data_IF_496732499205
#
_entry.id   IF_496732499205
#
_cell.length_a   1.000
_cell.length_b   1.000
_cell.length_c   1.000
_cell.angle_alpha   90.00
_cell.angle_beta   90.00
_cell.angle_gamma   90.00
#
_symmetry.space_group_name_H-M   'P 1'
#
loop_
_entity.id
_entity.type
_entity.pdbx_description
1 polymer ?
#
# COMPACT_ATOMS: atom_id res chain seq x y z
N UNK A 1 -27.62 -51.40 -22.57
CA UNK A 1 -26.59 -50.62 -22.22
C UNK A 1 -25.71 -51.59 -21.58
N UNK A 2 -24.67 -51.97 -21.59
CA UNK A 2 -23.53 -52.67 -20.82
C UNK A 2 -23.53 -52.02 -19.58
N UNK A 3 -23.18 -52.71 -18.06
CA UNK A 3 -22.79 -52.15 -17.16
C UNK A 3 -21.84 -52.03 -17.21
N UNK A 4 -20.85 -52.44 -17.92
CA UNK A 4 -19.41 -51.69 -18.06
C UNK A 4 -19.25 -50.83 -18.67
N UNK A 5 -20.24 -50.37 -19.58
CA UNK A 5 -19.82 -48.86 -20.68
C UNK A 5 -20.55 -48.19 -19.68
N UNK A 6 -21.62 -48.09 -18.30
CA UNK A 6 -22.37 -47.14 -17.39
C UNK A 6 -21.16 -46.73 -16.20
N UNK A 7 -20.54 -47.69 -15.87
CA UNK A 7 -19.20 -47.75 -15.07
C UNK A 7 -17.99 -47.21 -15.37
N UNK A 8 -17.69 -47.32 -16.93
CA UNK A 8 -16.95 -45.90 -17.52
C UNK A 8 -17.21 -44.90 -17.20
N UNK A 9 -18.62 -44.40 -18.12
CA UNK A 9 -19.19 -42.95 -18.25
C UNK A 9 -18.50 -42.41 -16.73
N UNK A 10 -19.02 -43.28 -15.87
CA UNK A 10 -19.54 -42.79 -14.38
C UNK A 10 -17.93 -42.24 -13.22
N UNK A 11 -17.11 -43.09 -13.76
CA UNK A 11 -15.71 -43.05 -13.55
C UNK A 11 -15.11 -41.50 -14.21
N UNK A 12 -15.22 -41.56 -15.49
CA UNK A 12 -14.93 -40.49 -16.23
C UNK A 12 -15.56 -38.94 -16.02
N UNK A 13 -17.02 -39.23 -15.54
CA UNK A 13 -17.52 -37.96 -14.85
C UNK A 13 -17.39 -37.57 -13.18
N UNK A 14 -16.48 -38.78 -12.66
CA UNK A 14 -15.88 -38.50 -10.76
C UNK A 14 -14.42 -37.96 -11.55
N UNK A 15 -13.61 -38.08 -12.74
CA UNK A 15 -12.14 -37.62 -12.85
C UNK A 15 -12.81 -35.99 -13.44
N UNK A 16 -13.36 -35.95 -13.92
CA UNK A 16 -13.64 -34.65 -14.55
C UNK A 16 -14.09 -33.67 -13.57
N UNK A 17 -15.03 -33.99 -12.78
CA UNK A 17 -15.85 -33.47 -11.77
C UNK A 17 -15.01 -32.97 -10.31
N UNK A 18 -13.81 -33.88 -10.31
CA UNK A 18 -12.30 -33.95 -9.45
C UNK A 18 -11.65 -33.00 -9.84
N UNK A 19 -11.51 -32.95 -11.51
CA UNK A 19 -10.52 -32.31 -12.00
C UNK A 19 -10.75 -30.31 -12.44
N UNK A 20 -11.82 -30.43 -12.11
CA UNK A 20 -12.83 -29.15 -11.90
C UNK A 20 -12.77 -28.78 -10.54
N UNK A 21 -12.99 -29.61 -9.55
CA UNK A 21 -12.88 -29.00 -8.12
C UNK A 21 -11.23 -28.51 -7.65
N UNK A 22 -10.69 -29.43 -8.47
CA UNK A 22 -8.95 -29.10 -7.75
C UNK A 22 -8.69 -28.32 -8.82
N UNK A 23 -8.74 -27.99 -10.37
CA UNK A 23 -8.57 -26.66 -10.87
C UNK A 23 -9.24 -25.67 -10.50
N UNK A 24 -10.74 -25.31 -9.78
CA UNK A 24 -11.10 -24.29 -8.98
C UNK A 24 -10.12 -23.74 -8.64
N UNK A 25 -8.65 -23.22 -8.50
CA UNK A 25 -7.63 -22.49 -7.36
C UNK A 25 -9.17 -21.43 -7.41
N UNK A 26 -8.99 -21.03 -5.63
CA UNK A 26 -9.76 -20.10 -4.85
C UNK A 26 -8.55 -18.86 -5.68
N UNK A 27 -9.16 -17.84 -6.43
CA UNK A 27 -8.64 -16.59 -6.62
C UNK A 27 -8.63 -16.21 -5.74
N UNK A 28 -7.18 -16.39 -4.38
CA UNK A 28 -7.05 -15.53 -3.35
C UNK A 28 -6.70 -14.02 -3.94
N UNK A 29 -8.00 -13.03 -3.27
CA UNK A 29 -7.50 -11.72 -3.58
C UNK A 29 -6.24 -11.22 -3.76
N UNK A 30 -5.00 -10.88 -4.80
CA UNK A 30 -3.62 -11.00 -4.68
C UNK A 30 -3.69 -9.25 -3.70
N UNK A 31 -4.85 -8.62 -3.50
CA UNK A 31 -4.70 -7.41 -2.75
C UNK A 31 -5.83 -7.35 -1.63
N UNK A 32 -5.64 -6.12 -0.58
CA UNK A 32 -6.32 -6.17 0.48
C UNK A 32 -6.61 -4.87 0.78
N UNK A 33 -7.79 -4.59 0.51
CA UNK A 33 -8.06 -3.05 1.15
C UNK A 33 -8.16 -2.78 2.54
N UNK A 34 -7.79 -2.22 3.37
CA UNK A 34 -7.13 -2.12 4.76
C UNK A 34 -8.50 -0.53 4.65
N UNK A 35 -8.50 0.69 4.11
CA UNK A 35 -9.14 1.30 4.04
C UNK A 35 -9.98 2.13 2.94
N UNK A 36 -10.91 1.94 2.68
CA UNK A 36 -11.69 2.28 1.42
C UNK A 36 -12.49 3.86 1.42
N UNK A 37 -12.66 4.40 2.30
CA UNK A 37 -13.08 5.55 2.77
C UNK A 37 -11.96 6.47 3.04
N UNK A 38 -12.16 8.10 2.89
CA UNK A 38 -11.69 9.12 3.10
C UNK A 38 -11.38 9.39 4.59
N UNK A 39 -10.49 8.83 5.55
CA UNK A 39 -10.69 9.42 7.10
C UNK A 39 -9.47 10.38 7.03
N UNK A 40 -9.79 11.54 8.19
CA UNK A 40 -8.96 11.99 8.73
C UNK A 40 -7.62 11.11 9.29
N UNK A 41 -6.32 12.45 8.77
CA UNK A 41 -4.75 11.99 9.17
C UNK A 41 -4.67 11.67 10.50
N UNK A 42 -5.59 12.29 11.32
CA UNK A 42 -4.99 12.49 12.82
C UNK A 42 -5.96 11.69 13.83
N UNK A 43 -7.23 10.72 13.02
CA UNK A 43 -8.05 9.76 13.87
C UNK A 43 -6.70 8.15 14.06
N UNK A 44 -6.60 8.05 14.79
CA UNK A 44 -6.32 6.43 14.94
C UNK A 44 -7.11 5.51 14.31
N UNK A 45 -6.60 4.82 13.50
CA UNK A 45 -7.57 3.21 12.70
C UNK A 45 -6.47 2.30 13.37
N UNK A 46 -6.49 1.12 13.41
CA UNK A 46 -6.19 -0.29 13.26
C UNK A 46 -6.95 -1.18 12.48
N UNK A 47 -5.98 -1.51 11.75
CA UNK A 47 -7.20 -2.61 11.18
C UNK A 47 -6.70 -4.12 11.78
N UNK A 48 -8.00 -4.89 11.53
CA UNK A 48 -8.24 -6.08 12.13
C UNK A 48 -7.93 -7.05 11.26
N UNK A 49 -7.98 -6.95 9.89
CA UNK A 49 -7.88 -7.62 9.14
C UNK A 49 -5.92 -8.37 9.03
N UNK A 50 -6.35 -9.88 8.65
CA UNK A 50 -5.00 -10.54 8.08
C UNK A 50 -4.45 -10.22 7.02
N UNK A 51 -2.92 -9.50 6.89
CA UNK A 51 -2.85 -9.35 5.29
C UNK A 51 -1.99 -10.66 4.78
N UNK A 52 -2.37 -11.56 3.72
CA UNK A 52 -1.55 -12.19 2.99
C UNK A 52 -0.21 -11.96 3.10
N UNK A 53 0.48 -13.21 3.30
CA UNK A 53 2.03 -13.74 3.23
C UNK A 53 2.52 -13.19 1.80
N UNK A 54 3.37 -12.66 1.38
CA UNK A 54 3.93 -12.21 0.29
C UNK A 54 3.91 -13.86 -0.52
N UNK A 55 3.17 -13.89 -1.68
CA UNK A 55 3.48 -14.90 -1.96
C UNK A 55 4.88 -14.79 -2.89
N UNK A 56 5.20 -16.33 -2.03
CA UNK A 56 6.87 -16.49 -2.90
C UNK A 56 6.90 -16.66 -4.00
N UNK A 57 7.01 -15.72 -5.06
CA UNK A 57 7.51 -15.84 -6.29
C UNK A 57 8.45 -16.65 -6.32
N UNK A 58 9.53 -17.19 -7.09
CA UNK A 58 10.74 -17.73 -7.31
C UNK A 58 12.01 -16.78 -7.29
N UNK A 59 11.30 -15.57 -6.80
CA UNK A 59 12.67 -14.45 -6.92
C UNK A 59 12.55 -13.44 -5.46
N UNK A 60 11.52 -14.11 -4.46
CA UNK A 60 11.42 -14.20 -2.99
C UNK A 60 10.24 -13.47 -1.85
N UNK A 61 10.92 -12.64 -0.96
CA UNK A 61 9.86 -11.67 -0.35
C UNK A 61 9.52 -10.21 -1.29
N UNK A 62 8.31 -10.26 -1.38
CA UNK A 62 7.80 -9.21 -2.23
C UNK A 62 6.36 -8.94 -1.79
N UNK A 63 6.08 -7.17 -1.20
CA UNK A 63 4.41 -6.68 -1.19
C UNK A 63 4.72 -5.24 -0.96
N UNK A 64 3.28 -4.80 -1.48
CA UNK A 64 3.68 -3.55 -1.73
C UNK A 64 2.18 -3.00 -1.22
N UNK A 65 2.27 -1.40 -0.85
CA UNK A 65 1.04 -0.44 -0.15
C UNK A 65 0.83 0.73 -1.25
N UNK A 66 -0.24 1.01 -1.59
CA UNK A 66 -1.09 2.14 -2.00
C UNK A 66 -1.63 2.64 -0.97
N UNK A 67 -2.05 4.24 -1.41
CA UNK A 67 -2.54 4.95 -0.77
C UNK A 67 -2.64 6.36 -1.36
N UNK A 68 -3.61 6.83 -1.14
CA UNK A 68 -4.18 8.29 -1.49
C UNK A 68 -3.96 9.61 -0.27
N UNK A 69 -3.19 10.37 -0.06
CA UNK A 69 -2.90 11.36 1.05
C UNK A 69 -3.26 12.93 0.38
N UNK A 70 -3.72 13.51 1.06
CA UNK A 70 -3.58 14.93 1.37
C UNK A 70 -3.05 15.16 2.43
N UNK A 71 -1.74 16.55 2.61
CA UNK A 71 -1.74 16.70 3.82
C UNK A 71 -2.06 18.77 3.55
N UNK A 72 -2.64 18.54 5.04
CA UNK A 72 -3.39 19.93 5.11
C UNK A 72 -2.33 21.00 5.55
N UNK A 73 -1.62 20.58 6.79
CA UNK A 73 -0.57 21.34 7.10
C UNK A 73 1.11 20.24 7.45
N UNK A 74 2.16 21.15 7.06
CA UNK A 74 3.21 20.14 7.82
C UNK A 74 3.65 20.66 9.05
N UNK A 75 2.72 21.46 9.15
CA UNK A 75 3.64 22.70 11.00
C UNK A 75 2.54 21.77 11.92
N UNK A 76 1.88 20.68 11.81
CA UNK A 76 1.16 20.21 13.04
C UNK A 76 1.70 19.67 13.79
N UNK A 77 1.63 18.83 14.93
CA UNK A 77 2.95 18.85 15.93
C UNK A 77 4.06 18.98 15.20
N UNK A 78 4.92 20.26 14.64
CA UNK A 78 6.13 20.53 15.13
C UNK A 78 7.00 19.87 15.97
N UNK A 79 8.30 19.68 14.97
CA UNK A 79 9.02 18.90 15.94
C UNK A 79 9.11 17.46 15.88
N UNK A 80 7.86 17.02 15.44
CA UNK A 80 7.66 15.12 15.81
C UNK A 80 7.20 14.41 14.35
N UNK A 81 7.75 13.24 13.98
CA UNK A 81 7.46 12.65 12.62
C UNK A 81 6.04 12.65 12.93
N UNK A 82 5.10 12.54 11.59
CA UNK A 82 3.63 12.12 11.98
C UNK A 82 3.31 11.11 11.31
N UNK A 83 2.77 10.32 12.03
CA UNK A 83 2.57 8.66 11.13
C UNK A 83 1.78 8.51 10.39
N UNK A 84 1.83 8.76 8.72
CA UNK A 84 0.49 8.19 7.80
C UNK A 84 0.11 6.95 8.42
N UNK A 85 0.68 6.15 8.16
CA UNK A 85 0.46 4.42 8.38
C UNK A 85 1.77 3.67 8.61
N UNK A 86 1.72 2.76 9.20
CA UNK A 86 2.62 1.82 9.92
C UNK A 86 2.40 0.32 9.37
N UNK A 87 2.70 -0.52 8.86
CA UNK A 87 2.43 -2.25 9.22
C UNK A 87 3.73 -2.39 10.49
N UNK A 88 3.42 -2.45 11.34
CA UNK A 88 4.03 -2.22 12.74
C UNK A 88 3.36 -2.30 14.07
N UNK A 89 4.39 -1.86 15.07
CA UNK A 89 3.56 -1.49 16.57
C UNK A 89 3.82 -0.20 16.37
N UNK A 90 2.44 0.26 17.62
CA UNK A 90 2.30 1.72 17.49
C UNK A 90 3.15 2.46 18.12
N UNK A 91 4.52 1.84 19.15
CA UNK A 91 5.27 2.71 19.23
C UNK A 91 6.59 3.19 18.21
N UNK A 92 6.37 2.41 16.65
CA UNK A 92 7.30 2.59 16.21
C UNK A 92 8.25 1.86 16.25
N UNK A 93 8.87 0.64 16.79
CA UNK A 93 9.93 0.08 17.15
C UNK A 93 10.14 -0.72 16.34
N UNK A 94 8.88 -1.37 15.46
CA UNK A 94 8.88 -2.26 14.52
C UNK A 94 7.76 -1.67 13.49
N UNK A 95 8.57 -1.74 12.24
CA UNK A 95 8.15 -0.85 10.84
C UNK A 95 8.34 -1.86 9.67
N UNK A 96 7.87 -2.19 8.73
CA UNK A 96 7.86 -3.06 7.62
C UNK A 96 6.50 -2.74 6.93
N UNK A 97 6.31 -1.77 5.96
CA UNK A 97 6.79 -0.37 6.38
C UNK A 97 6.34 0.23 6.94
N UNK A 98 6.67 1.51 7.39
CA UNK A 98 5.73 2.84 7.68
C UNK A 98 6.34 4.08 6.79
N UNK A 99 4.96 4.75 6.73
CA UNK A 99 4.91 5.91 5.59
C UNK A 99 4.60 7.29 7.06
N UNK A 100 5.76 8.22 6.58
CA UNK A 100 5.30 9.25 8.23
C UNK A 100 5.83 10.79 6.92
N UNK A 101 5.11 11.89 7.84
CA UNK A 101 5.46 12.86 7.10
C UNK A 101 6.57 13.27 8.31
N UNK A 102 7.88 14.13 7.71
CA UNK A 102 8.70 14.79 8.50
C UNK A 102 8.16 15.76 9.60
N UNK A 103 9.52 15.77 10.34
CA UNK A 103 8.97 16.67 11.86
C UNK A 103 8.52 18.09 11.15
N UNK A 104 9.81 18.07 10.40
CA UNK A 104 9.66 20.09 9.95
C UNK A 104 9.90 20.52 8.85
N UNK A 105 9.72 19.44 7.82
CA UNK A 105 9.98 19.59 6.44
C UNK A 105 8.59 18.78 5.32
N UNK A 106 8.83 19.56 4.02
CA UNK A 106 7.61 18.88 3.36
C UNK A 106 8.15 17.80 2.96
N UNK A 107 8.33 16.81 3.58
CA UNK A 107 9.69 15.42 3.16
C UNK A 107 7.95 14.57 3.39
N UNK A 108 7.99 13.32 2.91
CA UNK A 108 7.70 12.34 3.43
C UNK A 108 8.83 11.43 3.55
N UNK A 109 8.88 10.54 4.38
CA UNK A 109 10.01 9.62 5.25
C UNK A 109 9.39 7.85 4.91
N UNK A 110 10.23 7.33 4.09
CA UNK A 110 9.42 5.73 4.16
C UNK A 110 10.49 5.07 5.16
N UNK A 111 9.94 4.27 6.02
CA UNK A 111 10.73 3.59 7.12
C UNK A 111 10.66 2.16 7.03
N UNK A 112 11.66 1.20 6.71
CA UNK A 112 11.28 0.18 6.43
C UNK A 112 12.77 -0.66 7.18
N UNK A 113 12.11 -1.46 8.16
CA UNK A 113 13.20 -2.21 9.02
C UNK A 113 13.43 -3.58 8.63
N UNK A 114 15.02 -3.42 8.31
CA UNK A 114 15.71 -5.02 7.59
C UNK A 114 16.37 -5.51 8.85
N UNK A 115 16.65 -6.58 8.30
CA UNK A 115 18.11 -7.49 9.00
C UNK A 115 18.90 -6.25 9.66
N UNK A 116 19.75 -5.76 8.89
CA UNK A 116 21.19 -4.80 9.22
C UNK A 116 20.79 -3.66 9.76
N UNK A 117 19.78 -3.10 9.84
CA UNK A 117 18.92 -1.65 10.81
C UNK A 117 17.62 -0.98 10.43
N UNK A 118 17.27 -0.13 10.14
CA UNK A 118 16.15 0.73 9.66
C UNK A 118 16.68 1.83 8.78
N UNK A 119 16.53 1.65 7.09
CA UNK A 119 16.39 2.40 5.98
C UNK A 119 14.92 3.16 5.79
N UNK A 120 15.28 4.53 5.77
CA UNK A 120 15.13 5.23 5.60
C UNK A 120 14.98 6.52 3.94
N UNK A 121 14.17 6.40 3.47
CA UNK A 121 13.97 6.87 2.14
C UNK A 121 12.77 8.06 2.36
N UNK A 122 13.78 9.30 1.80
CA UNK A 122 13.37 10.68 2.10
C UNK A 122 12.47 10.79 0.70
N UNK A 123 11.15 11.69 0.74
CA UNK A 123 10.96 11.80 -0.18
C UNK A 123 10.22 13.45 -0.32
N UNK A 124 11.04 14.39 -0.59
CA UNK A 124 10.91 15.62 -0.33
C UNK A 124 10.19 16.41 -1.90
N UNK A 125 9.73 17.87 -1.33
CA UNK A 125 8.95 18.81 -1.64
C UNK A 125 7.47 18.21 -2.19
N UNK A 126 6.54 17.53 -1.26
CA UNK A 126 5.84 17.15 -1.29
C UNK A 126 4.84 18.73 -1.16
N UNK A 127 3.75 18.48 -1.93
CA UNK A 127 2.69 19.88 -1.63
C UNK A 127 1.43 19.71 -0.65
N UNK A 128 1.15 20.66 -0.14
CA UNK A 128 0.03 20.71 0.63
C UNK A 128 -1.13 21.41 -0.35
N UNK A 129 -2.18 20.78 0.29
CA UNK A 129 -3.79 20.77 0.41
C UNK A 129 -4.05 19.79 -1.12
N UNK A 130 -2.62 18.98 -1.40
CA UNK A 130 -3.34 18.41 -2.94
C UNK A 130 -3.61 16.65 -2.63
N UNK A 131 -4.16 16.30 -3.37
CA UNK A 131 -3.90 14.64 -3.28
C UNK A 131 -2.88 14.08 -3.90
N UNK A 132 -2.15 13.22 -3.27
CA UNK A 132 -1.05 12.31 -3.81
C UNK A 132 -1.09 10.72 -3.73
N UNK A 133 -0.90 10.26 -4.76
CA UNK A 133 -1.08 8.67 -4.22
C UNK A 133 0.48 8.27 -4.64
N UNK A 134 0.95 7.37 -3.54
CA UNK A 134 2.04 7.01 -3.17
C UNK A 134 1.89 5.52 -3.50
N UNK A 135 2.55 5.06 -4.05
CA UNK A 135 2.67 3.10 -3.81
C UNK A 135 4.07 3.34 -3.40
N UNK A 136 4.67 1.68 -2.34
CA UNK A 136 5.86 1.46 -1.66
C UNK A 136 5.66 0.01 -2.48
N UNK A 137 6.60 -0.22 -3.43
CA UNK A 137 6.94 -1.67 -3.96
C UNK A 137 8.15 -2.15 -3.18
N UNK A 138 7.84 -3.37 -2.29
CA UNK A 138 8.83 -3.80 -1.58
C UNK A 138 9.43 -4.98 -2.09
N UNK A 139 10.84 -5.36 -2.33
CA UNK A 139 11.30 -6.37 -2.50
C UNK A 139 12.07 -6.92 -1.95
N UNK A 140 12.76 -8.34 -2.06
CA UNK A 140 13.94 -8.68 -0.85
C UNK A 140 15.47 -7.72 -1.23
N UNK A 141 15.32 -6.91 -1.56
CA UNK A 141 16.53 -6.21 -1.86
C UNK A 141 16.92 -4.54 -2.09
N UNK A 142 15.26 -4.62 -2.32
CA UNK A 142 15.00 -3.05 -2.70
C UNK A 142 13.63 -2.61 -2.51
N UNK A 143 13.09 -1.13 -2.42
CA UNK A 143 11.93 -0.69 -2.29
C UNK A 143 11.84 0.60 -3.25
N UNK A 144 10.85 0.20 -3.89
CA UNK A 144 10.27 1.20 -5.22
C UNK A 144 9.44 2.22 -4.24
N UNK A 145 10.09 3.46 -4.85
CA UNK A 145 8.34 4.42 -4.09
C UNK A 145 7.91 5.16 -5.59
N UNK A 146 6.77 5.31 -5.62
CA UNK A 146 5.88 5.67 -6.96
C UNK A 146 5.28 6.93 -6.14
N UNK A 147 5.21 8.29 -6.64
CA UNK A 147 4.49 9.02 -6.25
C UNK A 147 3.98 9.68 -7.71
N UNK A 148 2.21 9.89 -7.37
CA UNK A 148 1.47 10.00 -8.42
C UNK A 148 2.22 8.94 -9.55
N UNK A 149 1.72 7.74 -10.03
CA UNK A 149 2.02 6.65 -10.94
C UNK A 149 3.27 6.84 -11.46
N UNK A 150 4.08 7.56 -11.13
CA UNK A 150 5.74 7.89 -11.65
C UNK A 150 6.78 7.30 -10.23
N UNK A 151 7.82 6.66 -10.39
CA UNK A 151 8.90 5.96 -9.82
C UNK A 151 9.61 7.22 -9.80
N UNK A 152 9.44 7.64 -8.08
CA UNK A 152 10.64 8.32 -7.67
C UNK A 152 11.66 8.53 -7.63
N UNK A 153 12.41 7.00 -6.45
CA UNK A 153 13.24 6.50 -6.51
C UNK A 153 12.94 4.96 -6.41
N UNK A 154 14.29 4.53 -7.01
CA UNK A 154 14.71 3.05 -6.40
C UNK A 154 15.66 2.44 -5.37
N UNK A 155 15.49 2.25 -4.33
CA UNK A 155 16.30 2.30 -3.23
C UNK A 155 16.84 0.82 -2.77
N UNK A 156 18.07 0.38 -3.21
CA UNK A 156 18.07 -1.01 -2.87
C UNK A 156 18.94 -0.53 -1.36
N UNK A 157 18.20 -1.74 -0.80
CA UNK A 157 18.16 -2.10 0.53
C UNK A 157 19.36 -2.64 1.36
N UNK A 158 20.17 -2.79 2.46
CA UNK A 158 21.43 -2.84 2.72
C UNK A 158 21.46 -5.02 3.31
N UNK A 159 19.86 -4.95 3.43
CA UNK A 159 19.47 -6.67 4.19
C UNK A 159 18.12 -6.91 3.83
N UNK A 160 17.93 -7.94 3.98
CA UNK A 160 16.65 -8.27 3.69
C UNK A 160 15.53 -7.47 4.42
N UNK A 161 14.48 -6.97 4.07
CA UNK A 161 13.28 -6.92 4.69
C UNK A 161 12.44 -7.26 5.89
N UNK A 162 12.87 -7.14 7.33
CA UNK A 162 12.38 -7.30 8.28
C UNK A 162 10.38 -7.45 8.48
N UNK A 163 10.37 -8.16 8.09
CA UNK A 163 8.45 -8.77 8.35
C UNK A 163 8.04 -8.56 9.66
N UNK A 164 7.01 -7.88 10.10
CA UNK A 164 6.64 -8.04 11.56
C UNK A 164 4.89 -8.82 11.24
N UNK A 165 4.49 -9.52 12.10
CA UNK A 165 3.10 -9.39 12.33
C UNK A 165 2.39 -9.21 12.91
N UNK A 166 2.67 -7.59 13.39
CA UNK A 166 1.99 -6.74 13.59
C UNK A 166 0.94 -6.32 12.11
N UNK A 167 -0.56 -5.80 12.83
CA UNK A 167 -1.34 -5.06 12.07
C UNK A 167 -0.66 -4.13 11.40
N UNK A 168 -1.68 -3.14 10.17
CA UNK A 168 -1.63 -1.96 9.73
C UNK A 168 -2.31 -1.03 10.70
N UNK A 169 -1.53 -0.15 11.19
CA UNK A 169 -2.41 0.84 12.02
C UNK A 169 -2.13 2.40 11.23
N UNK A 170 -2.42 3.31 11.48
CA UNK A 170 -3.28 4.90 10.60
C UNK A 170 -3.41 5.99 11.81
N UNK A 171 -2.69 6.85 11.86
CA UNK A 171 -3.29 8.24 12.80
C UNK A 171 -2.11 7.55 14.05
N UNK A 172 -1.10 6.90 14.09
CA UNK A 172 -0.54 6.77 15.17
C UNK A 172 -0.23 7.89 16.34
N UNK A 173 -0.28 8.11 17.65
CA UNK A 173 0.41 9.22 18.22
C UNK A 173 -0.50 10.27 17.98
N UNK A 174 -1.52 10.85 17.19
CA UNK A 174 -1.99 11.60 17.14
C UNK A 174 -2.07 11.99 15.53
N UNK A 175 -1.23 11.36 14.67
CA UNK A 175 -1.01 11.01 13.03
C UNK A 175 -0.52 12.20 12.39
N UNK A 176 -1.17 12.77 11.43
CA UNK A 176 -1.09 14.58 10.36
C UNK A 176 -2.10 14.63 10.24
N UNK A 177 -2.20 16.21 9.83
CA UNK A 177 -3.37 17.31 9.35
C UNK A 177 -3.36 17.04 8.18
N UNK A 178 -4.57 16.01 8.01
CA UNK A 178 -4.68 15.74 6.30
C UNK A 178 -5.56 14.79 6.34
N UNK A 179 -5.32 13.85 5.29
CA UNK A 179 -6.92 12.88 4.91
C UNK A 179 -6.32 11.71 4.16
N UNK A 180 -6.59 10.58 4.67
CA UNK A 180 -5.61 9.23 3.84
C UNK A 180 -6.94 8.41 3.47
N UNK A 181 -6.85 8.04 1.99
CA UNK A 181 -8.14 7.26 1.41
C UNK A 181 -7.17 6.23 0.68
N UNK A 182 -8.09 5.14 0.31
CA UNK A 182 -7.77 4.20 -0.20
C UNK A 182 -6.63 3.33 0.12
N UNK A 183 -5.96 2.64 1.84
CA UNK A 183 -4.78 2.50 1.90
C UNK A 183 -5.06 0.70 1.52
N UNK A 184 -4.34 0.54 0.51
CA UNK A 184 -4.46 -1.03 -0.16
C UNK A 184 -3.37 -1.77 0.23
N UNK A 185 -3.08 -3.26 0.21
CA UNK A 185 -1.90 -3.75 0.56
C UNK A 185 -2.07 -4.89 -0.48
N UNK A 186 -0.98 -5.00 -1.19
CA UNK A 186 -1.17 -6.29 -2.17
C UNK A 186 0.19 -7.10 -2.12
N UNK A 187 0.38 -8.16 -1.86
CA UNK A 187 0.96 -9.39 -1.61
C UNK A 187 2.37 -9.54 -3.03
N UNK A 188 2.28 -8.91 -3.17
CA UNK A 188 3.42 -9.01 -4.76
C UNK A 188 3.92 -7.86 -4.60
N UNK A 189 5.13 -7.68 -5.67
CA UNK A 189 5.65 -6.77 -6.08
C UNK A 189 4.60 -5.68 -7.48
N UNK A 190 4.68 -4.50 -6.93
CA UNK A 190 3.79 -3.69 -7.89
C UNK A 190 4.64 -3.08 -8.72
N UNK A 191 4.25 -3.72 -10.19
CA UNK A 191 4.95 -2.78 -11.27
C UNK A 191 4.04 -1.02 -11.71
N UNK A 192 4.63 -0.54 -12.69
CA UNK A 192 4.38 0.53 -13.28
C UNK A 192 3.00 0.75 -13.87
N UNK A 193 2.66 -0.76 -13.97
CA UNK A 193 1.39 -0.62 -14.81
C UNK A 193 0.18 -0.78 -13.96
N UNK A 194 0.77 -1.65 -12.88
CA UNK A 194 0.19 -1.50 -11.27
C UNK A 194 -0.28 -0.83 -10.67
N UNK A 195 0.68 -0.05 -10.81
CA UNK A 195 0.23 1.31 -9.84
C UNK A 195 -0.53 2.38 -10.26
N UNK A 196 -0.10 2.87 -11.59
CA UNK A 196 -0.87 3.46 -12.66
C UNK A 196 -2.51 2.90 -12.70
N UNK A 197 -3.17 1.57 -12.55
CA UNK A 197 -4.05 1.11 -12.00
C UNK A 197 -4.64 1.87 -11.32
N UNK A 198 -3.85 1.46 -9.90
CA UNK A 198 -4.40 1.91 -8.17
C UNK A 198 -4.67 3.27 -8.34
N UNK A 199 -3.90 4.11 -9.01
CA UNK A 199 -4.00 5.33 -9.07
C UNK A 199 -5.31 5.42 -9.91
N UNK A 200 -5.64 4.88 -10.94
CA UNK A 200 -6.99 5.60 -11.25
C UNK A 200 -8.67 5.17 -10.47
N UNK A 201 -8.10 4.56 -8.77
CA UNK A 201 -8.99 4.35 -8.22
C UNK A 201 -8.67 5.46 -7.06
N UNK A 202 -9.56 6.96 -7.48
CA UNK A 202 -8.64 8.10 -7.06
C UNK A 202 -10.23 7.74 -5.49
N UNK A 203 -9.80 9.28 -4.32
CA UNK A 203 -10.70 9.21 -3.42
C UNK A 203 -11.96 9.40 -3.49
N UNK A 204 -12.99 8.68 -2.93
CA UNK A 204 -14.17 9.42 -3.06
C UNK A 204 -14.10 10.73 -1.77
N UNK A 205 -14.91 11.62 -2.04
CA UNK A 205 -14.78 13.09 -1.45
C UNK A 205 -15.61 12.55 0.08
N UNK A 206 -14.99 13.17 0.98
CA UNK A 206 -15.30 12.58 2.60
C UNK A 206 -16.66 13.51 2.44
N UNK A 207 -17.93 12.59 2.65
CA UNK A 207 -19.33 13.00 2.85
C UNK A 207 -19.46 14.41 3.92
N UNK A 208 -18.47 14.38 4.93
CA UNK A 208 -18.35 15.45 5.55
C UNK A 208 -18.09 16.95 5.44
N UNK A 209 -16.92 16.62 4.01
CA UNK A 209 -16.07 17.60 3.64
C UNK A 209 -16.80 18.56 2.31
N UNK A 210 -17.53 19.87 3.37
CA UNK A 210 -18.37 20.63 2.71
C UNK A 210 -17.83 21.49 2.03
N UNK A 211 -17.32 21.54 0.88
CA UNK A 211 -16.16 22.21 -0.04
C UNK A 211 -14.85 21.68 -0.30
N UNK A 212 -14.73 20.52 0.02
CA UNK A 212 -13.02 19.45 -0.47
C UNK A 212 -13.05 19.61 -2.52
N UNK A 213 -11.83 20.15 -2.58
CA UNK A 213 -11.67 20.30 -4.08
C UNK A 213 -12.55 18.62 -5.04
N UNK A 214 -13.08 18.89 -5.87
CA UNK A 214 -13.80 18.00 -6.48
C UNK A 214 -12.99 17.41 -7.68
N UNK A 215 -12.84 16.43 -7.93
CA UNK A 215 -12.28 15.83 -9.43
C UNK A 215 -12.34 16.41 -10.60
N UNK A 216 -11.17 16.74 -11.39
CA UNK A 216 -9.93 16.24 -11.42
C UNK A 216 -8.67 16.43 -10.84
N UNK A 217 -8.39 15.52 -10.09
CA UNK A 217 -6.91 15.63 -9.05
C UNK A 217 -5.72 15.56 -9.64
N UNK A 218 -6.25 15.05 -11.05
CA UNK A 218 -4.81 14.55 -11.90
C UNK A 218 -4.03 15.94 -12.96
N UNK A 219 -4.17 17.26 -12.27
CA UNK A 219 -3.37 18.08 -13.11
C UNK A 219 -1.91 18.33 -12.75
N UNK A 220 -1.06 17.30 -13.09
CA UNK A 220 0.12 17.15 -12.46
C UNK A 220 1.11 18.36 -13.46
N UNK A 221 0.93 19.28 -14.42
CA UNK A 221 1.68 20.26 -14.23
C UNK A 221 2.96 21.43 -13.55
N UNK A 222 2.67 21.16 -12.38
CA UNK A 222 3.27 21.67 -11.26
C UNK A 222 4.41 20.56 -10.93
N UNK A 223 4.32 19.54 -10.85
CA UNK A 223 5.43 18.32 -10.59
C UNK A 223 5.98 18.19 -11.77
N UNK A 224 5.82 17.95 -13.05
CA UNK A 224 6.57 17.92 -14.06
C UNK A 224 7.63 19.02 -14.63
N UNK A 225 6.95 20.40 -14.21
CA UNK A 225 7.37 21.40 -14.78
C UNK A 225 9.06 21.97 -14.17
N UNK A 226 9.35 21.23 -13.08
CA UNK A 226 10.55 21.59 -12.46
C UNK A 226 11.92 21.41 -12.36
N UNK A 227 12.18 20.46 -13.92
CA UNK A 227 13.12 20.07 -14.35
C UNK A 227 13.28 20.62 -15.38
N UNK A 228 13.77 21.58 -15.22
CA UNK A 228 14.73 22.32 -16.64
C UNK A 228 15.92 22.75 -16.04
#
# INVERSE_FOLDING_TARGET
MDTTLISIVVAIAIVVAAYFYFSSTASVSNYTTIQSSTEDGRKSFRSNKALPRSLDQNEGLTFSYTCWIKIDDFSYRYGEPKVVFTKGSEDLKTMCPALLVDANTNTLLVKVDTFGGTDTIPISNIPAKKWIHVALAVDQDSVDVYINGNLYIHHSLSQVPKQNNSTVSTGVAGGFDGKLANLQYYSYFMTADGVSKSMASTPQPDPNDIGGPLPPYFDMSWWTSRRS
#
